data_IF_541483363119
#
_entry.id   IF_541483363119
#
_cell.length_a   1.000
_cell.length_b   1.000
_cell.length_c   1.000
_cell.angle_alpha   90.00
_cell.angle_beta   90.00
_cell.angle_gamma   90.00
#
_symmetry.space_group_name_H-M   'P 1'
#
loop_
_entity.id
_entity.type
_entity.pdbx_description
1 polymer ?
#
# COMPACT_ATOMS: atom_id res chain seq x y z
N UNK A 1 19.79 -17.69 -17.69
CA UNK A 1 18.45 -17.26 -17.06
C UNK A 1 17.87 -18.72 -17.46
N UNK A 2 17.04 -19.74 -16.36
CA UNK A 2 16.62 -21.10 -16.66
C UNK A 2 15.36 -20.66 -16.17
N UNK A 3 14.36 -20.72 -16.47
CA UNK A 3 12.90 -20.20 -16.26
C UNK A 3 12.27 -21.30 -16.49
N UNK A 4 11.39 -22.05 -15.29
CA UNK A 4 10.53 -22.85 -15.50
C UNK A 4 8.93 -22.55 -14.94
N UNK A 5 8.03 -22.58 -16.42
CA UNK A 5 7.30 -22.34 -16.30
C UNK A 5 5.62 -23.35 -15.58
N UNK A 6 5.38 -23.03 -14.59
CA UNK A 6 3.85 -23.92 -14.24
C UNK A 6 2.86 -23.45 -15.14
N UNK A 7 2.32 -24.35 -15.74
CA UNK A 7 1.04 -24.29 -16.38
C UNK A 7 -0.13 -25.12 -15.83
N UNK A 8 -1.36 -24.30 -15.62
CA UNK A 8 -2.59 -25.24 -15.20
C UNK A 8 -3.25 -26.12 -16.06
N UNK A 9 -3.91 -26.71 -15.81
CA UNK A 9 -5.08 -27.46 -16.70
C UNK A 9 -5.28 -27.38 -17.99
N UNK A 10 -5.34 -26.13 -17.91
CA UNK A 10 -5.61 -25.13 -19.49
C UNK A 10 -4.53 -24.80 -20.33
N UNK A 11 -3.37 -24.87 -20.18
CA UNK A 11 -2.04 -25.02 -20.67
C UNK A 11 -1.44 -23.03 -20.33
N UNK A 12 -2.63 -22.41 -19.54
CA UNK A 12 -1.66 -20.90 -19.56
C UNK A 12 -0.99 -20.97 -18.28
N UNK A 13 -0.13 -20.28 -18.91
CA UNK A 13 1.24 -20.11 -17.72
C UNK A 13 0.94 -19.50 -16.65
N UNK A 14 0.91 -19.91 -14.98
CA UNK A 14 0.35 -18.92 -14.17
C UNK A 14 0.96 -19.07 -13.14
N UNK A 15 2.47 -19.50 -13.22
CA UNK A 15 3.79 -19.12 -12.32
C UNK A 15 5.10 -19.45 -12.58
N UNK A 16 5.38 -18.51 -12.42
CA UNK A 16 7.36 -18.67 -13.21
C UNK A 16 8.65 -19.29 -11.69
N UNK A 17 9.19 -20.02 -11.77
CA UNK A 17 10.04 -20.70 -11.16
C UNK A 17 11.50 -19.71 -11.21
N UNK A 18 12.10 -18.77 -10.80
CA UNK A 18 13.03 -18.54 -10.59
C UNK A 18 14.08 -19.08 -9.22
N UNK A 19 15.43 -19.02 -10.14
CA UNK A 19 16.98 -19.26 -9.04
C UNK A 19 16.76 -18.06 -7.76
N UNK A 20 16.88 -18.60 -6.29
CA UNK A 20 16.76 -17.69 -5.85
C UNK A 20 17.58 -16.33 -5.84
N UNK A 21 19.14 -17.26 -6.22
CA UNK A 21 20.36 -15.73 -6.71
C UNK A 21 19.88 -14.62 -7.69
N UNK A 22 19.06 -15.41 -8.84
CA UNK A 22 18.84 -14.32 -9.80
C UNK A 22 17.22 -13.24 -9.12
N UNK A 23 16.55 -13.57 -8.31
CA UNK A 23 15.78 -13.33 -7.71
C UNK A 23 16.17 -11.91 -6.43
N UNK A 24 17.33 -12.40 -5.98
CA UNK A 24 17.90 -11.24 -5.32
C UNK A 24 18.73 -10.17 -6.36
N UNK A 25 19.39 -10.77 -7.47
CA UNK A 25 19.80 -10.12 -8.40
C UNK A 25 18.55 -9.04 -9.09
N UNK A 26 17.47 -9.02 -8.83
CA UNK A 26 16.90 -8.27 -9.20
C UNK A 26 16.14 -7.49 -8.52
N UNK A 27 15.96 -8.01 -7.42
CA UNK A 27 14.87 -7.28 -6.30
C UNK A 27 16.08 -6.08 -5.14
N UNK A 28 17.41 -6.47 -6.12
CA UNK A 28 18.61 -5.44 -5.55
C UNK A 28 18.66 -4.09 -6.85
N UNK A 29 18.17 -4.51 -7.99
CA UNK A 29 18.62 -3.71 -9.32
C UNK A 29 17.18 -2.81 -9.23
N UNK A 30 15.93 -3.59 -9.06
CA UNK A 30 14.79 -2.40 -9.01
C UNK A 30 14.15 -2.82 -7.69
N UNK A 31 13.97 -1.30 -6.88
CA UNK A 31 14.42 -0.65 -5.80
C UNK A 31 12.34 -1.18 -5.38
N UNK A 32 11.35 -0.33 -6.55
CA UNK A 32 10.11 -0.91 -6.15
C UNK A 32 9.50 -2.40 -6.46
N UNK A 33 10.82 -3.14 -6.62
CA UNK A 33 10.08 -4.81 -6.40
C UNK A 33 10.33 -5.01 -4.83
N UNK A 34 11.46 -4.03 -3.83
CA UNK A 34 11.37 -4.02 -2.31
C UNK A 34 10.00 -3.78 -1.88
N UNK A 35 9.60 -2.85 -2.54
CA UNK A 35 7.94 -2.19 -1.65
C UNK A 35 6.89 -3.40 -1.96
N UNK A 36 7.12 -4.05 -2.79
CA UNK A 36 5.96 -5.14 -3.15
C UNK A 36 6.05 -6.32 -2.59
N UNK A 37 7.90 -6.56 -2.18
CA UNK A 37 7.95 -7.59 -0.96
C UNK A 37 7.75 -7.01 0.68
N UNK A 38 8.00 -6.29 0.58
CA UNK A 38 7.82 -5.44 2.30
C UNK A 38 6.00 -5.92 2.61
N UNK A 39 5.29 -5.18 1.88
CA UNK A 39 4.06 -5.11 1.71
C UNK A 39 3.11 -6.82 1.61
N UNK A 40 4.06 -7.47 0.90
CA UNK A 40 4.08 -9.16 1.38
C UNK A 40 4.17 -9.85 2.48
N UNK A 41 5.14 -9.48 3.02
CA UNK A 41 5.98 -9.32 4.66
C UNK A 41 4.60 -9.02 5.42
N UNK A 42 4.63 -7.74 5.47
CA UNK A 42 3.51 -7.03 6.50
C UNK A 42 2.03 -7.95 6.22
N UNK A 43 1.60 -9.00 5.48
CA UNK A 43 0.63 -9.53 5.58
C UNK A 43 0.93 -11.04 6.14
N UNK A 44 1.71 -11.46 6.54
CA UNK A 44 2.23 -12.95 7.29
C UNK A 44 3.03 -12.54 8.21
N UNK A 45 3.23 -11.19 8.52
CA UNK A 45 3.96 -10.57 10.26
C UNK A 45 3.45 -9.61 10.39
N UNK A 46 2.31 -9.00 11.29
CA UNK A 46 2.13 -7.66 12.18
C UNK A 46 1.82 -7.01 10.88
N UNK A 47 0.36 -6.99 10.84
CA UNK A 47 -0.17 -5.69 10.60
C UNK A 47 -0.96 -5.53 12.00
N UNK A 48 0.07 -4.98 13.02
CA UNK A 48 -0.52 -4.39 14.10
C UNK A 48 -1.44 -3.03 13.52
N UNK A 49 -2.76 -3.80 13.76
CA UNK A 49 -3.90 -3.20 13.49
C UNK A 49 -3.68 -1.39 14.23
N UNK A 50 -2.59 -0.20 13.86
CA UNK A 50 -2.53 0.75 14.95
C UNK A 50 -4.29 0.84 14.98
N UNK A 51 -4.20 1.31 16.72
CA UNK A 51 -5.49 1.30 17.04
C UNK A 51 -5.98 3.07 16.77
N UNK A 52 -6.93 3.12 16.74
CA UNK A 52 -7.10 4.97 16.70
C UNK A 52 -7.08 5.57 17.71
N UNK A 53 -6.58 4.70 18.63
CA UNK A 53 -5.74 5.73 19.74
C UNK A 53 -4.31 6.88 19.48
N UNK A 54 -3.58 5.58 18.55
CA UNK A 54 -2.31 5.51 18.57
C UNK A 54 -2.32 6.77 17.60
N UNK A 55 -3.23 6.99 17.29
CA UNK A 55 -3.71 8.78 16.15
C UNK A 55 -4.07 9.77 17.32
N UNK A 56 -4.51 9.77 18.74
CA UNK A 56 -4.33 11.15 19.57
C UNK A 56 -4.03 11.67 19.18
N UNK A 57 -4.05 13.26 19.22
CA UNK A 57 -2.68 14.09 19.41
C UNK A 57 -1.17 13.89 17.93
N UNK A 58 -1.78 13.62 17.08
CA UNK A 58 -1.21 13.38 15.89
C UNK A 58 -1.65 15.39 15.07
N UNK A 59 -2.88 15.34 15.23
CA UNK A 59 -3.32 16.97 14.47
C UNK A 59 -3.43 17.55 16.09
N UNK A 60 -2.67 18.73 15.86
CA UNK A 60 -3.12 19.99 16.46
C UNK A 60 -4.30 20.41 16.62
N UNK A 61 -4.87 20.89 17.90
CA UNK A 61 -6.17 21.71 18.13
C UNK A 61 -5.88 22.70 17.17
N UNK A 62 -5.30 23.85 16.74
CA UNK A 62 -5.35 24.62 15.47
C UNK A 62 -5.38 24.20 14.57
N UNK A 63 -4.91 23.50 13.60
CA UNK A 63 -4.80 22.19 12.39
C UNK A 63 -6.05 21.61 12.46
N UNK A 64 -6.79 21.06 13.50
CA UNK A 64 -8.59 20.71 13.93
C UNK A 64 -9.11 21.43 13.39
N UNK A 65 -9.15 22.74 13.98
CA UNK A 65 -10.42 23.78 13.62
C UNK A 65 -9.92 24.28 12.60
N UNK A 66 -8.91 25.11 11.88
CA UNK A 66 -9.08 25.36 10.37
C UNK A 66 -9.41 24.08 8.79
N UNK A 67 -9.15 23.02 9.38
CA UNK A 67 -9.88 22.02 8.61
C UNK A 67 -11.39 22.04 8.81
N UNK A 68 -11.92 21.85 9.91
CA UNK A 68 -13.61 21.87 10.20
C UNK A 68 -14.32 23.12 9.49
N UNK A 69 -13.40 24.84 9.94
CA UNK A 69 -14.05 25.62 9.61
C UNK A 69 -13.89 25.85 7.74
N UNK A 70 -12.81 25.10 6.91
CA UNK A 70 -12.44 24.69 5.55
C UNK A 70 -13.73 23.85 5.29
N UNK A 71 -13.83 23.06 5.67
CA UNK A 71 -15.20 21.99 5.72
C UNK A 71 -16.72 22.50 5.52
N UNK A 72 -16.71 23.61 6.42
CA UNK A 72 -18.00 24.51 6.74
C UNK A 72 -18.07 25.42 5.53
N UNK A 73 -16.91 26.34 5.11
CA UNK A 73 -16.97 26.77 4.18
C UNK A 73 -17.32 26.22 2.41
N UNK A 74 -16.76 25.19 2.49
CA UNK A 74 -16.96 24.39 1.52
C UNK A 74 -18.28 23.89 1.23
N UNK A 75 -18.98 23.26 2.63
CA UNK A 75 -20.23 22.69 2.36
C UNK A 75 -21.28 24.11 2.19
N UNK A 76 -21.42 25.16 2.79
CA UNK A 76 -21.64 26.51 2.41
C UNK A 76 -21.58 26.79 0.80
N UNK A 77 -20.46 26.48 -0.08
CA UNK A 77 -20.17 27.10 -1.31
C UNK A 77 -21.17 25.83 -2.68
N UNK A 78 -21.39 24.92 -1.74
CA UNK A 78 -21.80 23.67 -2.47
C UNK A 78 -23.52 23.75 -2.25
N UNK A 79 -24.27 24.25 -0.76
CA UNK A 79 -25.44 24.78 -0.93
C UNK A 79 -25.85 26.18 -1.42
N UNK A 80 -25.30 26.94 -2.23
CA UNK A 80 -25.34 27.78 -3.06
C UNK A 80 -26.08 27.54 -4.07
N UNK A 81 -26.12 26.32 -4.60
CA UNK A 81 -26.60 26.42 -6.26
C UNK A 81 -27.80 25.42 -6.13
N UNK A 82 -28.60 25.34 -4.55
CA UNK A 82 -29.85 24.89 -4.62
C UNK A 82 -30.38 25.66 -3.80
#
# INVERSE_FOLDING_TARGET
MDLQYISNERGEKTAVIIPIQEWNNLTAKHEDLKELSEEVKSIKGLVQKKKPSDFIGIVSKEEAEEMQDYLKKARGEWDRDF
#
